data_IF_113836012881
#
_entry.id   IF_113836012881
#
_cell.length_a   1.000
_cell.length_b   1.000
_cell.length_c   1.000
_cell.angle_alpha   90.00
_cell.angle_beta   90.00
_cell.angle_gamma   90.00
#
_symmetry.space_group_name_H-M   'P 1'
#
loop_
_entity.id
_entity.type
_entity.pdbx_description
1 polymer ?
#
# COMPACT_ATOMS: atom_id res chain seq x y z
N UNK A 1 1.57 15.09 -28.75
CA UNK A 1 1.45 14.46 -27.90
C UNK A 1 0.36 12.79 -28.73
N UNK A 2 0.59 11.76 -28.04
CA UNK A 2 -0.22 10.74 -28.54
C UNK A 2 -1.19 10.11 -27.28
N UNK A 3 -2.50 10.69 -27.91
CA UNK A 3 -3.73 10.42 -26.82
C UNK A 3 -3.55 8.78 -26.05
N UNK A 4 -3.64 8.03 -26.91
CA UNK A 4 -2.85 6.74 -26.78
C UNK A 4 -2.44 6.48 -25.29
N UNK A 5 -0.97 7.49 -25.71
CA UNK A 5 0.08 6.84 -24.55
C UNK A 5 -0.34 7.59 -23.23
N UNK A 6 -1.16 8.48 -23.04
CA UNK A 6 -1.12 9.25 -21.71
C UNK A 6 -2.15 8.65 -20.73
N UNK A 7 -3.34 7.63 -22.05
CA UNK A 7 -4.09 7.07 -21.19
C UNK A 7 -3.56 5.99 -20.45
N UNK A 8 -1.97 5.28 -21.34
CA UNK A 8 -2.01 3.97 -21.29
C UNK A 8 -0.72 4.34 -19.31
N UNK A 9 -0.20 5.30 -19.28
CA UNK A 9 0.33 5.99 -18.41
C UNK A 9 -0.61 6.35 -17.05
N UNK A 10 -1.52 6.85 -17.38
CA UNK A 10 -2.50 7.00 -15.90
C UNK A 10 -3.17 5.87 -15.91
N UNK A 11 -3.49 4.98 -16.84
CA UNK A 11 -3.98 3.53 -16.03
C UNK A 11 -2.77 2.35 -15.37
N UNK A 12 -1.77 2.67 -15.81
CA UNK A 12 -0.43 2.12 -14.83
C UNK A 12 -0.21 2.40 -13.63
N UNK A 13 -0.34 4.16 -13.34
CA UNK A 13 -0.45 4.36 -11.97
C UNK A 13 -1.83 4.40 -11.60
N UNK A 14 -3.00 3.93 -11.79
CA UNK A 14 -3.62 2.64 -10.95
C UNK A 14 -3.41 1.45 -10.44
N UNK A 15 -3.02 1.00 -11.79
CA UNK A 15 -2.47 -0.40 -11.40
C UNK A 15 -1.39 -0.73 -10.64
N UNK A 16 -0.75 0.14 -10.60
CA UNK A 16 0.65 0.19 -9.56
C UNK A 16 -0.34 0.65 -8.03
N UNK A 17 -0.98 1.41 -7.69
CA UNK A 17 -1.72 1.89 -6.52
C UNK A 17 -2.54 1.05 -6.17
N UNK A 18 -3.75 -0.43 -7.34
CA UNK A 18 -4.13 -1.51 -6.81
C UNK A 18 -3.45 -2.44 -6.38
N UNK A 19 -2.13 -2.93 -7.51
CA UNK A 19 -0.98 -3.74 -6.96
C UNK A 19 -0.31 -3.51 -5.05
N UNK A 20 -0.24 -1.88 -4.71
CA UNK A 20 0.44 -1.83 -3.48
C UNK A 20 -0.70 -1.76 -2.06
N UNK A 21 -1.73 -1.81 -2.78
CA UNK A 21 -3.23 -1.66 -1.94
C UNK A 21 -3.03 -3.35 -1.38
N UNK A 22 -3.35 -4.14 -2.38
CA UNK A 22 -2.99 -5.54 -2.52
C UNK A 22 -2.29 -6.30 -1.54
N UNK A 23 -1.02 -5.59 -1.99
CA UNK A 23 0.51 -6.21 -0.82
C UNK A 23 -0.12 -5.57 0.68
N UNK A 24 -0.09 -4.40 0.36
CA UNK A 24 -0.23 -3.89 1.64
C UNK A 24 -1.56 -4.16 3.13
N UNK A 25 -2.28 -5.05 2.30
CA UNK A 25 -3.52 -6.02 2.95
C UNK A 25 -3.34 -6.95 3.02
N UNK A 26 -2.68 -7.40 2.15
CA UNK A 26 -1.62 -8.97 2.80
C UNK A 26 -1.24 -8.88 3.60
N UNK A 27 0.26 -8.26 4.14
CA UNK A 27 1.28 -8.39 4.55
C UNK A 27 0.40 -7.62 6.32
N UNK A 28 -0.82 -7.18 6.54
CA UNK A 28 -1.95 -6.90 7.42
C UNK A 28 -2.43 -7.78 7.26
N UNK A 29 -3.12 -8.58 6.91
CA UNK A 29 -3.86 -10.16 7.16
C UNK A 29 -2.76 -11.37 7.79
N UNK A 30 -1.60 -11.27 7.18
CA UNK A 30 -0.08 -11.79 7.71
C UNK A 30 0.45 -11.80 8.99
N UNK A 31 0.40 -10.31 9.43
CA UNK A 31 0.91 -10.03 10.58
C UNK A 31 -0.61 -9.73 11.45
N UNK A 32 -1.95 -9.65 11.24
CA UNK A 32 -2.72 -10.14 12.11
C UNK A 32 -2.77 -11.74 12.64
N UNK A 33 -2.38 -12.25 11.39
CA UNK A 33 -2.99 -13.90 11.60
C UNK A 33 -1.77 -14.25 12.46
N UNK A 34 -0.44 -13.93 12.43
CA UNK A 34 0.78 -14.08 13.80
C UNK A 34 0.15 -13.57 15.07
N UNK A 35 -0.04 -12.20 15.26
CA UNK A 35 -0.50 -11.32 16.65
C UNK A 35 -1.44 -12.44 17.27
N UNK A 36 -1.14 -13.44 17.85
CA UNK A 36 -1.58 -14.52 18.70
C UNK A 36 -1.24 -14.84 20.17
N UNK A 37 -1.87 -14.76 21.23
CA UNK A 37 -1.31 -14.77 22.52
C UNK A 37 -0.21 -16.17 23.28
N UNK A 38 -0.54 -17.44 21.96
CA UNK A 38 0.18 -18.21 22.17
C UNK A 38 1.39 -18.40 21.43
N UNK A 39 1.65 -17.42 20.79
CA UNK A 39 3.17 -17.13 19.66
C UNK A 39 3.48 -16.17 20.32
N UNK A 40 2.92 -15.12 21.64
CA UNK A 40 4.47 -14.08 22.20
C UNK A 40 5.41 -14.94 22.51
N UNK A 41 5.60 -15.93 23.29
CA UNK A 41 6.78 -16.28 23.64
C UNK A 41 7.95 -16.72 22.31
N UNK A 42 7.75 -16.80 21.58
CA UNK A 42 8.75 -17.10 20.23
C UNK A 42 8.82 -15.45 20.02
N UNK A 43 10.52 -15.24 20.00
CA UNK A 43 10.95 -14.15 19.47
C UNK A 43 11.13 -13.79 18.25
N UNK A 44 11.26 -14.69 17.27
CA UNK A 44 11.42 -15.00 16.37
C UNK A 44 9.76 -14.63 15.18
N UNK A 45 8.35 -14.77 16.06
CA UNK A 45 7.73 -14.32 15.59
C UNK A 45 7.34 -12.90 15.97
N UNK A 46 7.93 -12.50 17.14
CA UNK A 46 7.92 -10.93 17.24
C UNK A 46 7.90 -10.01 16.48
N UNK A 47 9.43 -10.63 15.88
CA UNK A 47 10.22 -9.41 15.30
C UNK A 47 9.95 -9.94 13.53
N UNK A 48 9.10 -11.31 13.82
CA UNK A 48 8.63 -11.33 11.68
C UNK A 48 7.38 -10.02 11.95
N UNK A 49 6.43 -10.30 12.80
CA UNK A 49 5.40 -9.23 12.87
C UNK A 49 5.93 -7.46 12.41
N UNK A 50 7.31 -7.26 13.50
CA UNK A 50 7.44 -6.34 13.35
C UNK A 50 8.16 -5.77 12.17
N UNK A 51 8.28 -6.46 11.39
CA UNK A 51 9.24 -6.35 9.94
C UNK A 51 8.09 -6.62 9.02
N UNK A 52 6.81 -7.05 8.78
CA UNK A 52 5.70 -6.62 8.24
C UNK A 52 4.80 -6.05 8.58
N UNK A 53 4.73 -5.18 9.98
CA UNK A 53 4.41 -3.76 9.80
C UNK A 53 5.31 -2.66 9.24
N UNK A 54 6.51 -2.89 9.86
CA UNK A 54 7.45 -2.04 9.24
C UNK A 54 7.42 -1.82 7.23
N UNK A 55 7.14 -3.14 6.98
CA UNK A 55 6.84 -3.28 5.05
C UNK A 55 5.57 -2.48 5.20
N UNK A 56 4.49 -2.77 6.03
CA UNK A 56 3.41 -1.83 5.51
C UNK A 56 3.26 -0.38 5.31
N UNK A 57 3.99 -0.21 6.80
CA UNK A 57 4.44 1.40 6.58
C UNK A 57 5.35 1.65 5.43
N UNK A 58 6.37 1.02 4.50
CA UNK A 58 6.82 1.34 3.88
C UNK A 58 5.74 1.47 2.47
N UNK A 59 5.53 0.16 2.53
CA UNK A 59 4.09 0.43 1.34
C UNK A 59 3.46 1.58 0.89
N UNK A 60 2.83 1.58 2.28
CA UNK A 60 2.09 2.72 2.50
C UNK A 60 2.74 4.28 2.22
N UNK A 61 3.74 4.13 2.75
CA UNK A 61 4.21 5.91 2.36
C UNK A 61 4.64 5.87 0.69
N UNK A 62 5.05 4.81 0.21
CA UNK A 62 5.43 4.63 -1.33
C UNK A 62 3.52 5.48 -1.57
N UNK A 63 3.00 4.57 -1.22
CA UNK A 63 1.14 5.11 -1.99
C UNK A 63 1.57 6.26 -2.42
N UNK A 64 1.57 7.45 -0.66
CA UNK A 64 1.58 8.37 -0.41
C UNK A 64 2.27 9.13 -1.20
N UNK A 65 3.18 8.82 -1.55
CA UNK A 65 4.63 9.44 -2.14
C UNK A 65 3.90 10.04 -3.68
N UNK A 66 2.87 8.58 -4.37
CA UNK A 66 2.67 8.79 -5.63
C UNK A 66 1.44 10.17 -5.77
N UNK A 67 0.84 10.54 -4.40
CA UNK A 67 0.30 11.48 -4.13
C UNK A 67 1.03 12.81 -4.01
N UNK A 68 2.18 13.04 -3.70
CA UNK A 68 3.29 14.15 -4.21
C UNK A 68 2.35 15.11 -5.07
N UNK A 69 2.02 16.59 -4.66
CA UNK A 69 1.53 17.86 -6.07
C UNK A 69 2.69 17.72 -7.08
N UNK A 70 3.83 17.19 -6.47
CA UNK A 70 5.21 17.74 -7.72
C UNK A 70 5.13 16.50 -8.25
N UNK A 71 4.58 14.74 -8.27
CA UNK A 71 4.77 14.21 -8.86
C UNK A 71 3.76 13.89 -10.00
N UNK A 72 4.00 13.09 -10.99
CA UNK A 72 3.46 12.94 -12.13
C UNK A 72 1.90 12.11 -11.85
N UNK A 73 0.94 13.07 -12.21
CA UNK A 73 -0.63 12.10 -12.11
C UNK A 73 -1.24 12.19 -10.85
N UNK A 74 -0.48 13.05 -9.94
CA UNK A 74 -0.62 12.84 -8.44
C UNK A 74 -1.96 12.91 -7.77
N UNK A 75 -3.20 14.03 -8.85
CA UNK A 75 -4.42 14.00 -8.55
C UNK A 75 -5.09 12.73 -9.10
N UNK A 76 -4.65 11.56 -9.67
CA UNK A 76 -4.82 10.22 -9.50
C UNK A 76 -4.46 9.34 -8.44
N UNK A 77 -3.56 9.46 -8.05
CA UNK A 77 -3.47 8.84 -6.87
C UNK A 77 -4.11 9.67 -5.44
N UNK A 78 -4.24 10.96 -5.42
CA UNK A 78 -4.57 11.61 -4.18
C UNK A 78 -6.03 10.88 -4.29
N UNK A 79 -6.73 11.21 -5.30
CA UNK A 79 -8.37 9.98 -5.61
C UNK A 79 -8.60 8.88 -5.30
N UNK A 80 -7.43 8.08 -5.67
CA UNK A 80 -7.52 6.76 -5.69
C UNK A 80 -7.56 6.67 -3.62
N UNK A 81 -6.22 7.41 -2.82
CA UNK A 81 -5.92 7.30 -1.64
C UNK A 81 -7.65 7.83 -0.93
N UNK A 82 -7.90 8.64 -1.02
CA UNK A 82 -9.08 9.23 -1.05
C UNK A 82 -9.80 8.22 -0.79
N UNK A 83 -10.52 7.51 -1.78
CA UNK A 83 -11.40 6.22 -1.82
C UNK A 83 -10.79 4.63 -0.45
N UNK A 84 -9.61 4.68 -0.99
CA UNK A 84 -8.91 4.13 -0.20
C UNK A 84 -9.08 4.03 1.04
N UNK A 85 -8.95 4.70 1.52
CA UNK A 85 -8.71 5.73 3.28
C UNK A 85 -10.65 5.50 3.75
N UNK A 86 -11.65 5.53 2.72
CA UNK A 86 -12.87 5.88 3.01
C UNK A 86 -13.32 3.66 2.82
N UNK A 87 -12.81 3.44 2.22
CA UNK A 87 -12.81 1.72 2.22
C UNK A 87 -12.37 0.92 3.78
N UNK A 88 -11.37 1.54 4.20
CA UNK A 88 -10.59 1.12 4.81
C UNK A 88 -10.89 1.62 6.44
N UNK A 89 -12.07 2.19 6.52
CA UNK A 89 -13.12 2.51 7.76
C UNK A 89 -13.98 1.38 7.91
#
# INVERSE_FOLDING_TARGET
MNRLRLVQERAGIVRRLQFLEALLRDLGRIAAGLDKPHLDSHHEVTEAIAGLRHLQGTVLAEMTSMADPQAPFSAIANAYLVEFSRRAR
#
